data_IF_743575394071
#
_entry.id   IF_743575394071
#
_cell.length_a   1.000
_cell.length_b   1.000
_cell.length_c   1.000
_cell.angle_alpha   90.00
_cell.angle_beta   90.00
_cell.angle_gamma   90.00
#
_symmetry.space_group_name_H-M   'P 1'
#
loop_
_entity.id
_entity.type
_entity.pdbx_description
1 polymer ?
#
# COMPACT_ATOMS: atom_id res chain seq x y z
N UNK A 1 -20.99 20.70 -14.67
CA UNK A 1 -19.29 19.42 -14.49
C UNK A 1 -19.82 18.75 -13.52
N UNK A 2 -19.35 17.26 -13.41
CA UNK A 2 -19.56 15.90 -12.66
C UNK A 2 -17.96 16.06 -12.33
N UNK A 3 -18.17 15.74 -11.24
CA UNK A 3 -16.53 15.33 -10.56
C UNK A 3 -16.61 13.66 -10.02
N UNK A 4 -15.79 12.74 -10.13
CA UNK A 4 -16.09 11.27 -9.98
C UNK A 4 -14.77 11.19 -9.25
N UNK A 5 -15.08 10.84 -8.01
CA UNK A 5 -14.24 10.68 -7.00
C UNK A 5 -14.43 9.38 -6.39
N UNK A 6 -12.65 9.10 -6.38
CA UNK A 6 -12.25 7.27 -5.58
C UNK A 6 -11.69 7.58 -4.39
N UNK A 7 -12.25 6.40 -3.94
CA UNK A 7 -11.21 6.19 -2.76
C UNK A 7 -10.74 4.48 -2.45
N UNK A 8 -9.18 5.16 -2.31
CA UNK A 8 -9.03 3.62 -2.04
C UNK A 8 -8.65 3.57 -0.68
N UNK A 9 -8.79 2.24 -0.22
CA UNK A 9 -8.38 1.85 1.68
C UNK A 9 -7.48 1.10 1.40
N UNK A 10 -6.19 1.69 1.97
CA UNK A 10 -4.66 1.10 2.12
C UNK A 10 -5.05 0.92 3.75
N UNK A 11 -5.91 0.10 4.29
CA UNK A 11 -5.39 0.19 6.02
C UNK A 11 -4.76 -1.63 6.05
N UNK A 12 -4.68 -1.97 7.26
CA UNK A 12 -4.77 -3.54 8.01
C UNK A 12 -2.97 -3.57 8.07
N UNK A 13 -2.74 -4.06 9.40
CA UNK A 13 -1.46 -4.23 10.07
C UNK A 13 -0.62 -4.73 9.35
N UNK A 14 -0.69 -5.76 8.52
CA UNK A 14 0.67 -6.30 7.69
C UNK A 14 1.24 -7.37 8.31
N UNK A 15 0.96 -8.05 9.29
CA UNK A 15 1.63 -8.90 10.06
C UNK A 15 2.34 -9.81 9.55
N UNK A 16 1.65 -10.56 8.63
CA UNK A 16 2.57 -11.20 7.36
C UNK A 16 3.54 -10.76 6.85
N UNK A 17 4.26 -9.99 6.66
CA UNK A 17 5.33 -8.81 5.97
C UNK A 17 5.62 -8.27 7.46
N UNK A 18 5.91 -8.81 8.25
CA UNK A 18 7.14 -8.23 9.29
C UNK A 18 8.17 -9.44 9.50
N UNK A 19 9.37 -8.73 9.68
CA UNK A 19 9.67 -7.63 9.96
C UNK A 19 9.78 -5.65 8.78
N UNK A 20 9.24 -6.41 7.90
CA UNK A 20 9.23 -5.45 6.88
C UNK A 20 8.37 -4.30 6.82
N UNK A 21 6.96 -4.97 6.96
CA UNK A 21 6.17 -3.68 7.49
C UNK A 21 6.28 -3.38 8.81
N UNK A 22 5.27 -2.01 9.31
CA UNK A 22 6.26 -1.74 10.76
C UNK A 22 4.80 -0.42 10.52
N UNK A 23 4.46 0.25 11.75
CA UNK A 23 3.91 1.31 11.97
C UNK A 23 4.01 2.77 11.36
N UNK A 24 5.30 2.67 11.09
CA UNK A 24 5.70 3.56 10.57
C UNK A 24 5.74 3.60 8.64
N UNK A 25 5.96 2.33 8.64
CA UNK A 25 6.09 1.89 6.92
C UNK A 25 5.44 0.68 6.56
N UNK A 26 4.13 0.76 6.74
CA UNK A 26 2.87 -0.24 6.52
C UNK A 26 3.17 -0.70 4.91
N UNK A 27 2.27 -2.07 5.06
CA UNK A 27 2.75 -2.96 3.70
C UNK A 27 2.47 -2.01 2.37
N UNK A 28 1.59 -0.87 2.42
CA UNK A 28 0.93 -0.41 0.84
C UNK A 28 2.42 0.17 0.56
N UNK A 29 3.23 0.35 1.13
CA UNK A 29 4.80 1.39 0.22
C UNK A 29 5.27 0.67 0.13
N UNK A 30 5.70 -1.03 0.71
CA UNK A 30 6.66 -1.67 -0.28
C UNK A 30 6.31 -2.20 -1.30
N UNK A 31 7.46 -2.26 -2.29
CA UNK A 31 7.64 -3.60 -3.13
C UNK A 31 7.35 -4.53 -3.54
N UNK A 32 6.50 -5.64 -2.94
CA UNK A 32 6.36 -6.57 -2.58
C UNK A 32 6.72 -7.49 -3.46
N UNK A 33 6.89 -7.30 -5.05
CA UNK A 33 7.09 -8.03 -5.96
C UNK A 33 8.41 -7.64 -6.91
N UNK A 34 9.21 -6.64 -6.32
CA UNK A 34 10.32 -6.44 -7.06
C UNK A 34 10.04 -5.93 -8.42
N UNK A 35 9.54 -5.18 -8.44
CA UNK A 35 9.41 -4.55 -10.06
C UNK A 35 9.63 -2.85 -10.08
N UNK A 36 9.73 -2.24 -8.86
CA UNK A 36 10.71 -1.13 -8.47
C UNK A 36 9.20 -0.07 -7.63
N UNK A 37 8.29 -0.91 -7.72
CA UNK A 37 6.65 0.21 -7.63
C UNK A 37 6.10 -0.14 -5.95
N UNK A 38 5.79 0.55 -5.08
CA UNK A 38 4.91 -0.33 -4.46
C UNK A 38 3.78 -0.39 -4.31
N UNK A 39 2.91 -1.19 -3.60
CA UNK A 39 1.84 -1.97 -3.80
C UNK A 39 0.55 -0.50 -4.35
N UNK A 40 0.73 0.51 -3.31
CA UNK A 40 -0.07 1.48 -3.84
C UNK A 40 0.03 2.43 -5.02
N UNK A 41 1.28 2.18 -5.53
CA UNK A 41 1.33 2.96 -6.86
C UNK A 41 1.17 1.95 -8.04
N UNK A 42 0.42 0.57 -7.44
CA UNK A 42 0.39 -0.21 -8.64
C UNK A 42 -1.42 -0.78 -8.64
N UNK A 43 -1.58 0.16 -7.20
CA UNK A 43 -3.49 0.22 -7.24
C UNK A 43 -4.03 1.63 -7.83
#
# INVERSE_FOLDING_TARGET
MNNTYLVVMAGGIGSRFWPFSRTQHPKQFHDVLGVGRSMLRLT
#
